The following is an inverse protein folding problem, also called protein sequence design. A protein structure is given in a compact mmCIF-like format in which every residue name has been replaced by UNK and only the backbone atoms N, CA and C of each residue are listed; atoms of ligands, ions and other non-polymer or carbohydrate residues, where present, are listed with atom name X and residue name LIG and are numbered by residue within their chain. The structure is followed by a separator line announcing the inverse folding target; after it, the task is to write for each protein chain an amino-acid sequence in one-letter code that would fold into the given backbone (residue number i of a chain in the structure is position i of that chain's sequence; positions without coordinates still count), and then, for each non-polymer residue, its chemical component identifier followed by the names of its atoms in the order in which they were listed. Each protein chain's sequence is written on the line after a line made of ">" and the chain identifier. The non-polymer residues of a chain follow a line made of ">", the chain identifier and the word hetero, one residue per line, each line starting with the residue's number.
data_IF_406066532151
#
_entry.id   IF_406066532151
#
_cell.length_a   1.000
_cell.length_b   1.000
_cell.length_c   1.000
_cell.angle_alpha   90.00
_cell.angle_beta   90.00
_cell.angle_gamma   90.00
#
_symmetry.space_group_name_H-M   'P 1'
#
loop_
_entity.id
_entity.type
_entity.pdbx_description
1 polymer ?
#
# COMPACT_ATOMS: atom_id res chain seq x y z
N UNK A 1 55.01 23.74 0.98
CA UNK A 1 53.65 24.78 1.84
C UNK A 1 53.60 25.12 0.60
N UNK A 2 52.11 24.68 0.68
CA UNK A 2 51.00 25.72 -0.21
C UNK A 2 49.65 25.09 -0.27
N UNK A 3 48.32 25.34 0.31
CA UNK A 3 47.85 25.57 0.09
C UNK A 3 46.63 26.39 1.05
N UNK A 4 45.86 27.68 0.71
CA UNK A 4 44.87 28.58 1.21
C UNK A 4 43.71 28.06 0.86
N UNK A 5 42.93 27.76 2.16
CA UNK A 5 41.23 27.90 1.93
C UNK A 5 40.81 28.80 2.89
N UNK A 6 40.06 29.85 2.60
CA UNK A 6 39.25 30.29 2.53
C UNK A 6 37.92 30.16 2.07
N UNK A 7 37.05 29.72 2.59
CA UNK A 7 35.52 30.31 2.29
C UNK A 7 34.71 30.34 3.59
N UNK A 8 34.61 31.40 3.56
CA UNK A 8 33.39 32.07 4.65
C UNK A 8 32.06 32.56 3.48
N UNK A 9 31.18 31.81 4.11
CA UNK A 9 29.76 32.35 3.53
C UNK A 9 28.60 32.00 4.78
N UNK A 10 28.16 32.68 5.52
CA UNK A 10 26.95 33.29 5.49
C UNK A 10 25.76 32.73 6.02
N UNK A 11 24.89 33.11 7.42
CA UNK A 11 23.90 33.04 7.07
C UNK A 11 22.35 33.78 6.42
N UNK A 12 21.67 33.10 6.70
CA UNK A 12 20.76 33.73 6.43
C UNK A 12 18.86 32.72 7.02
N UNK A 13 18.56 33.63 8.08
CA UNK A 13 17.42 33.79 8.76
C UNK A 13 16.38 33.87 7.61
N UNK A 14 15.32 33.27 7.64
CA UNK A 14 13.52 33.46 7.62
C UNK A 14 12.77 32.96 8.50
N UNK A 15 12.32 33.41 9.92
CA UNK A 15 11.21 33.32 10.21
C UNK A 15 9.80 33.91 9.09
N UNK A 16 9.20 33.16 9.44
CA UNK A 16 7.53 33.56 9.49
C UNK A 16 6.35 33.02 9.85
N UNK A 17 6.41 33.27 11.09
CA UNK A 17 4.94 33.35 11.97
C UNK A 17 3.47 33.49 10.85
N UNK A 18 2.02 32.95 11.19
CA UNK A 18 1.26 32.98 10.39
C UNK A 18 0.30 32.38 10.75
N UNK A 19 -0.16 32.97 12.13
CA UNK A 19 -1.22 32.21 12.75
C UNK A 19 -2.45 32.89 12.27
N UNK A 20 -4.08 31.73 11.76
CA UNK A 20 -5.32 32.60 11.81
C UNK A 20 -5.89 31.06 12.16
N UNK A 21 -6.69 31.21 13.44
CA UNK A 21 -8.04 30.70 13.36
C UNK A 21 -8.66 31.68 13.98
N UNK A 22 -10.23 31.54 14.08
CA UNK A 22 -11.23 30.89 13.79
C UNK A 22 -12.23 31.38 12.93
N UNK A 23 -13.47 30.79 12.46
CA UNK A 23 -15.11 31.40 12.43
C UNK A 23 -15.76 30.21 11.71
N UNK A 24 -16.88 29.85 12.93
CA UNK A 24 -17.61 29.14 13.24
C UNK A 24 -18.98 29.77 12.22
N UNK A 25 -19.76 29.34 11.53
CA UNK A 25 -21.31 29.35 11.27
C UNK A 25 -22.21 28.72 10.76
N UNK A 26 -22.76 27.77 11.69
CA UNK A 26 -24.21 26.92 11.19
C UNK A 26 -25.15 27.77 10.86
N UNK A 27 -25.57 26.72 9.56
CA UNK A 27 -26.78 27.33 9.42
C UNK A 27 -28.01 26.37 9.37
N UNK A 28 -29.07 26.29 9.99
CA UNK A 28 -30.60 25.98 9.98
C UNK A 28 -31.10 26.24 8.39
N UNK A 29 -31.70 25.29 7.18
CA UNK A 29 -32.80 25.46 7.21
C UNK A 29 -33.59 24.17 7.22
N UNK A 30 -34.84 24.56 7.52
CA UNK A 30 -36.40 23.69 8.53
C UNK A 30 -37.58 23.71 7.57
N UNK A 31 -38.05 22.64 6.91
CA UNK A 31 -39.83 22.74 6.67
C UNK A 31 -39.81 22.10 5.24
N UNK A 32 -40.40 21.19 5.32
CA UNK A 32 -41.71 20.88 6.00
C UNK A 32 -41.89 19.35 5.55
N UNK A 33 -42.42 18.63 6.45
CA UNK A 33 -43.97 17.84 6.49
C UNK A 33 -44.74 17.91 5.29
N UNK A 34 -45.45 16.01 5.63
CA UNK A 34 -46.03 15.68 6.36
C UNK A 34 -46.45 13.82 4.90
N UNK A 35 -46.57 12.57 5.63
CA UNK A 35 -47.40 12.09 6.21
C UNK A 35 -46.92 10.51 6.12
N UNK A 36 -47.50 9.92 7.34
CA UNK A 36 -47.81 8.83 7.88
C UNK A 36 -48.25 7.32 6.57
N UNK A 37 -47.77 6.29 6.54
CA UNK A 37 -48.95 4.57 6.51
C UNK A 37 -47.96 3.94 7.02
N UNK A 38 -48.76 3.27 7.83
CA UNK A 38 -48.59 1.84 8.39
C UNK A 38 -49.18 1.10 7.53
N UNK A 39 -48.66 -0.30 7.73
CA UNK A 39 -49.13 -2.05 7.01
C UNK A 39 -48.81 -2.24 5.42
N UNK A 40 -48.30 -3.07 5.71
CA UNK A 40 -48.44 -4.55 5.87
C UNK A 40 -47.33 -5.56 5.83
N UNK A 41 -47.25 -6.28 6.70
CA UNK A 41 -46.97 -8.03 6.29
C UNK A 41 -46.94 -8.07 4.86
N UNK A 42 -46.14 -8.62 4.19
CA UNK A 42 -46.05 -9.87 2.91
C UNK A 42 -44.68 -10.49 3.02
N UNK A 43 -44.76 -11.84 3.28
CA UNK A 43 -43.78 -12.36 3.82
C UNK A 43 -44.04 -12.83 2.25
N UNK A 44 -42.41 -12.81 1.39
CA UNK A 44 -41.67 -12.93 0.40
C UNK A 44 -40.64 -13.67 0.63
N UNK A 45 -41.06 -15.31 0.69
CA UNK A 45 -39.35 -16.27 0.73
C UNK A 45 -38.73 -15.78 -0.92
N UNK A 46 -38.47 -15.11 -0.98
CA UNK A 46 -37.52 -15.22 -2.54
C UNK A 46 -36.24 -15.98 -2.10
N UNK A 47 -36.03 -17.04 -2.20
CA UNK A 47 -35.14 -17.86 -2.65
C UNK A 47 -33.76 -17.44 -3.08
N UNK A 48 -33.85 -16.98 -2.13
CA UNK A 48 -31.78 -16.40 -2.25
C UNK A 48 -31.26 -17.79 -2.52
N UNK A 49 -31.07 -18.30 -3.37
CA UNK A 49 -29.93 -19.47 -4.04
C UNK A 49 -28.52 -18.67 -3.85
N UNK A 50 -27.97 -19.30 -2.71
CA UNK A 50 -26.99 -19.09 -1.94
C UNK A 50 -26.00 -18.88 -3.15
N UNK A 51 -25.27 -17.90 -3.56
CA UNK A 51 -24.51 -17.70 -4.59
C UNK A 51 -23.06 -18.42 -3.66
N UNK A 52 -22.77 -19.40 -4.32
CA UNK A 52 -21.36 -20.26 -3.77
C UNK A 52 -20.61 -19.25 -4.67
N UNK A 53 -19.76 -18.23 -4.01
CA UNK A 53 -18.83 -17.81 -4.77
C UNK A 53 -17.29 -18.30 -4.74
N UNK A 54 -17.09 -19.28 -6.17
CA UNK A 54 -16.42 -20.11 -6.18
C UNK A 54 -15.17 -19.72 -5.63
N UNK A 55 -14.64 -20.14 -4.03
CA UNK A 55 -13.33 -19.41 -3.51
C UNK A 55 -12.57 -20.27 -4.90
N UNK A 56 -11.67 -18.82 -5.87
CA UNK A 56 -10.69 -18.78 -6.31
C UNK A 56 -9.40 -18.73 -6.24
N UNK A 57 -8.24 -18.99 -7.00
CA UNK A 57 -7.12 -18.97 -6.20
C UNK A 57 -6.52 -17.73 -6.52
N UNK A 58 -5.88 -16.46 -5.75
CA UNK A 58 -6.06 -15.36 -5.90
C UNK A 58 -5.08 -15.65 -7.16
N UNK A 59 -5.06 -14.21 -7.99
CA UNK A 59 -4.61 -14.33 -9.29
C UNK A 59 -3.81 -13.64 -9.32
N UNK A 60 -1.95 -13.41 -8.99
CA UNK A 60 -1.42 -12.33 -8.68
C UNK A 60 -0.93 -12.11 -9.82
N UNK A 61 -0.64 -10.57 -10.37
CA UNK A 61 -0.06 -9.91 -11.48
C UNK A 61 0.78 -9.05 -12.07
N UNK A 62 1.89 -9.17 -12.57
CA UNK A 62 2.91 -8.13 -12.70
C UNK A 62 2.53 -6.85 -13.16
N UNK A 63 3.01 -5.79 -12.73
CA UNK A 63 2.65 -4.22 -13.56
C UNK A 63 3.99 -3.67 -13.66
N UNK A 64 3.36 -2.68 -14.82
CA UNK A 64 4.97 -2.07 -15.25
C UNK A 64 4.54 -0.48 -14.04
N UNK A 65 5.88 0.13 -14.57
CA UNK A 65 6.48 1.14 -13.54
C UNK A 65 5.56 2.81 -13.68
N UNK A 66 4.98 2.14 -15.51
CA UNK A 66 3.96 3.62 -15.71
C UNK A 66 2.70 2.89 -15.06
N UNK A 67 1.79 1.77 -15.00
CA UNK A 67 0.56 1.69 -14.44
C UNK A 67 0.94 1.79 -13.32
N UNK A 68 2.11 1.23 -12.42
CA UNK A 68 2.34 1.85 -10.72
C UNK A 68 1.87 3.28 -10.35
N UNK A 69 2.90 4.38 -11.39
CA UNK A 69 2.28 5.65 -10.63
C UNK A 69 1.18 6.20 -11.49
N UNK A 70 0.25 5.35 -12.57
CA UNK A 70 -1.00 5.78 -12.67
C UNK A 70 -2.00 5.72 -11.95
N UNK A 71 -1.79 4.42 -10.99
CA UNK A 71 -2.56 4.18 -9.89
C UNK A 71 -2.16 4.75 -8.51
N UNK A 72 -1.37 6.03 -8.34
CA UNK A 72 -0.99 6.54 -7.33
C UNK A 72 -0.11 6.02 -6.11
N UNK A 73 0.82 4.90 -7.19
CA UNK A 73 1.64 3.80 -6.61
C UNK A 73 3.28 5.32 -7.06
N UNK A 74 4.42 4.38 -6.42
CA UNK A 74 5.55 5.02 -6.99
C UNK A 74 6.34 5.58 -5.75
N UNK A 75 7.35 6.05 -5.52
CA UNK A 75 8.56 7.09 -5.41
C UNK A 75 9.58 6.11 -4.27
N UNK A 76 9.80 6.38 -3.11
CA UNK A 76 11.02 5.60 -2.14
C UNK A 76 10.06 4.40 -2.05
N UNK A 77 10.72 3.17 -1.60
CA UNK A 77 9.96 2.11 -1.29
C UNK A 77 10.59 0.79 -1.50
N UNK A 78 9.97 -0.34 -1.53
CA UNK A 78 10.52 -1.42 -1.86
C UNK A 78 9.51 -1.99 -3.29
N UNK A 79 10.03 -2.59 -4.20
CA UNK A 79 9.86 -3.31 -5.14
C UNK A 79 10.19 -4.79 -5.64
N UNK A 80 9.05 -5.44 -5.25
CA UNK A 80 9.25 -6.78 -5.21
C UNK A 80 9.00 -7.64 -6.46
N UNK A 81 9.35 -8.51 -7.42
CA UNK A 81 9.31 -9.39 -8.62
C UNK A 81 9.24 -10.61 -8.20
N UNK A 82 8.70 -11.67 -9.24
CA UNK A 82 8.62 -13.19 -9.45
C UNK A 82 10.08 -13.20 -9.48
N UNK A 83 10.48 -14.16 -8.51
CA UNK A 83 12.18 -14.86 -8.58
C UNK A 83 11.82 -15.76 -10.11
N UNK A 84 13.48 -15.34 -11.09
CA UNK A 84 13.57 -16.37 -12.12
C UNK A 84 12.48 -15.37 -13.53
N UNK A 85 12.04 -13.99 -12.93
CA UNK A 85 11.38 -13.36 -13.87
C UNK A 85 12.42 -12.18 -14.22
N UNK A 86 12.47 -11.91 -15.52
CA UNK A 86 13.87 -10.41 -15.39
C UNK A 86 12.39 -9.40 -15.10
N UNK A 87 12.86 -8.28 -14.42
CA UNK A 87 12.11 -6.76 -14.72
C UNK A 87 12.14 -6.49 -16.18
N UNK A 88 10.89 -5.70 -16.44
CA UNK A 88 10.31 -4.67 -15.57
C UNK A 88 8.88 -5.14 -14.61
N UNK A 89 8.38 -6.59 -14.69
CA UNK A 89 7.00 -7.07 -14.58
C UNK A 89 6.98 -7.15 -12.79
N UNK A 90 7.00 -5.77 -11.95
CA UNK A 90 7.19 -5.65 -10.45
C UNK A 90 5.66 -6.30 -10.15
N UNK A 91 5.65 -7.49 -8.85
CA UNK A 91 4.18 -7.72 -8.41
C UNK A 91 4.18 -7.22 -7.07
N UNK A 92 4.52 -6.87 -6.71
CA UNK A 92 4.11 -5.83 -5.38
C UNK A 92 4.84 -4.14 -5.30
N UNK A 93 4.74 -3.55 -4.88
CA UNK A 93 5.12 -1.94 -4.58
C UNK A 93 5.06 -1.77 -2.57
N UNK A 94 5.59 -1.82 -2.05
CA UNK A 94 5.73 -0.89 -0.92
C UNK A 94 5.55 0.62 -1.58
N UNK A 95 5.20 1.15 -0.49
CA UNK A 95 5.07 2.76 -0.78
C UNK A 95 5.44 3.60 0.87
N UNK A 96 7.12 3.79 1.12
CA UNK A 96 7.97 4.41 1.80
C UNK A 96 7.65 5.40 2.42
N UNK A 97 6.77 6.26 1.44
CA UNK A 97 6.48 7.88 1.55
C UNK A 97 4.61 7.45 2.56
N UNK A 98 3.83 6.95 1.59
CA UNK A 98 2.67 6.65 2.69
C UNK A 98 2.48 5.71 3.40
N UNK A 99 2.62 6.23 4.67
CA UNK A 99 2.85 4.97 6.02
C UNK A 99 1.98 4.33 5.71
N UNK A 100 3.00 3.28 6.06
CA UNK A 100 2.28 1.60 6.11
C UNK A 100 1.21 0.90 4.89
N UNK A 101 1.31 1.53 3.59
CA UNK A 101 0.61 0.61 2.76
C UNK A 101 1.82 0.26 1.88
N UNK A 102 1.05 -0.74 0.91
CA UNK A 102 1.35 -1.29 -0.80
C UNK A 102 0.15 -1.54 -1.84
N UNK A 103 0.78 -2.22 -2.91
CA UNK A 103 -0.52 -1.74 -3.58
C UNK A 103 0.24 -3.04 -4.84
N UNK A 104 -0.83 -3.93 -5.17
CA UNK A 104 -0.52 -5.25 -5.64
C UNK A 104 -1.72 -5.40 -6.99
N UNK A 105 -1.78 -5.73 -7.98
CA UNK A 105 -2.48 -6.46 -9.04
C UNK A 105 -3.07 -7.69 -8.98
N UNK A 106 -3.99 -7.69 -8.23
CA UNK A 106 -4.54 -9.19 -7.77
C UNK A 106 -6.08 -9.71 -8.36
N UNK A 107 -6.37 -10.48 -9.57
CA UNK A 107 -7.30 -10.72 -9.89
C UNK A 107 -7.76 -9.90 -10.75
N UNK A 108 -6.58 -8.69 -11.58
CA UNK A 108 -7.50 -7.89 -13.19
C UNK A 108 -7.10 -6.65 -12.23
N UNK A 109 -7.80 -6.50 -10.83
CA UNK A 109 -7.16 -5.14 -10.01
C UNK A 109 -6.43 -4.97 -9.40
N UNK A 110 -5.97 -3.50 -9.07
CA UNK A 110 -5.26 -2.80 -8.46
C UNK A 110 -6.00 -2.74 -6.87
N UNK A 111 -5.37 -3.04 -5.86
CA UNK A 111 -5.52 -3.63 -4.59
C UNK A 111 -4.83 -2.80 -3.82
N UNK A 112 -4.96 -1.61 -2.81
CA UNK A 112 -4.47 -1.11 -1.64
C UNK A 112 -4.58 -1.85 -0.30
N UNK A 113 -3.58 -2.26 0.16
CA UNK A 113 -2.88 -2.69 1.50
C UNK A 113 -2.81 -2.50 2.46
N UNK A 114 -3.68 -2.45 3.32
CA UNK A 114 -2.46 -1.58 4.54
C UNK A 114 -1.97 -2.90 5.54
N UNK A 115 -1.01 -2.55 6.13
CA UNK A 115 -0.08 -2.85 6.85
C UNK A 115 -0.43 -2.99 8.77
N UNK A 116 -0.87 -4.45 9.08
CA UNK A 116 -0.84 -4.52 10.36
C UNK A 116 -0.21 -4.79 11.48
N UNK A 117 0.73 -5.58 10.82
CA UNK A 117 2.15 -6.01 11.61
C UNK A 117 3.32 -5.63 10.61
N UNK A 118 4.15 -5.81 11.21
CA UNK A 118 5.66 -6.00 10.94
C UNK A 118 6.93 -5.93 12.37
N UNK A 119 7.82 -6.76 11.73
CA UNK A 119 8.57 -7.62 12.34
C UNK A 119 9.93 -7.87 11.75
N UNK A 120 10.97 -7.40 12.71
CA UNK A 120 12.33 -7.69 12.11
C UNK A 120 13.17 -6.11 11.97
N UNK A 121 14.46 -6.26 11.26
CA UNK A 121 15.19 -5.01 10.81
C UNK A 121 14.40 -4.32 10.28
N UNK A 122 15.05 -2.52 10.71
CA UNK A 122 14.01 -1.74 9.92
C UNK A 122 14.87 -1.49 8.63
N UNK A 123 14.14 -1.23 7.37
CA UNK A 123 15.21 -0.68 6.18
C UNK A 123 13.96 -0.06 5.10
N UNK A 124 14.69 1.09 5.05
CA UNK A 124 13.60 2.46 3.83
C UNK A 124 11.94 2.19 4.53
N UNK A 125 11.72 2.14 5.72
CA UNK A 125 10.28 2.19 6.68
C UNK A 125 9.81 0.78 6.06
N UNK A 126 10.80 -0.15 5.54
CA UNK A 126 9.89 -1.98 5.60
C UNK A 126 10.49 -2.68 6.88
N UNK A 127 10.18 -3.99 7.31
CA UNK A 127 10.75 -4.70 8.20
C UNK A 127 10.77 -5.97 7.44
N UNK A 128 11.48 -6.84 7.80
CA UNK A 128 11.85 -8.91 7.03
C UNK A 128 10.62 -9.40 6.94
N UNK A 129 9.42 -9.27 7.81
CA UNK A 129 8.67 -9.81 8.30
C UNK A 129 7.27 -8.78 8.24
N UNK A 130 6.35 -8.91 7.49
CA UNK A 130 4.90 -7.68 7.45
C UNK A 130 4.25 -8.51 6.76
N UNK A 131 2.95 -8.05 7.34
CA UNK A 131 1.74 -8.53 7.07
C UNK A 131 0.64 -7.57 6.40
N UNK A 132 -0.02 -7.67 5.83
CA UNK A 132 -1.68 -6.79 5.29
C UNK A 132 -2.49 -6.92 4.77
N UNK A 133 -3.52 -6.30 5.29
CA UNK A 133 -4.97 -6.53 4.37
C UNK A 133 -5.07 -5.44 3.61
N UNK A 134 -6.48 -5.94 2.30
CA UNK A 134 -7.39 -4.78 1.91
C UNK A 134 -8.16 -4.54 3.00
N UNK A 135 -8.72 -2.96 2.91
CA UNK A 135 -9.90 -2.71 2.80
C UNK A 135 -11.29 -3.16 3.65
N UNK A 136 -11.44 -4.20 2.58
CA UNK A 136 -12.86 -4.47 3.05
C UNK A 136 -11.91 -6.00 3.87
N UNK A 137 -10.96 -6.32 4.39
CA UNK A 137 -10.48 -7.62 5.07
C UNK A 137 -11.03 -8.66 4.31
N UNK A 138 -10.69 -9.03 2.75
CA UNK A 138 -11.24 -10.05 2.08
C UNK A 138 -9.76 -10.96 1.84
N UNK A 139 -8.30 -9.67 2.05
CA UNK A 139 -7.15 -10.57 0.98
C UNK A 139 -6.28 -10.31 2.27
N UNK A 140 -5.63 -11.13 2.96
CA UNK A 140 -4.08 -11.22 3.58
C UNK A 140 -2.73 -11.76 2.37
N UNK A 141 -2.01 -10.55 2.98
CA UNK A 141 -0.85 -10.90 2.63
C UNK A 141 0.64 -10.98 3.49
N UNK A 142 1.06 -11.87 3.28
CA UNK A 142 2.31 -11.95 4.65
C UNK A 142 3.51 -11.56 3.42
N UNK A 143 4.44 -10.61 3.77
CA UNK A 143 5.92 -10.54 3.30
C UNK A 143 7.21 -10.88 3.69
N UNK A 144 7.93 -12.02 3.49
CA UNK A 144 8.82 -12.11 4.16
C UNK A 144 9.79 -12.14 3.36
N UNK A 145 11.48 -11.16 3.64
CA UNK A 145 12.32 -10.88 3.23
C UNK A 145 13.78 -10.62 3.54
N UNK A 146 14.69 -11.29 3.06
CA UNK A 146 15.80 -11.20 3.48
C UNK A 146 16.77 -10.24 2.98
N UNK A 147 17.77 -9.29 3.08
CA UNK A 147 18.38 -8.88 2.83
C UNK A 147 19.67 -8.47 2.85
N UNK A 148 19.76 -8.58 1.46
CA UNK A 148 21.41 -8.89 0.64
C UNK A 148 22.18 -7.66 1.04
N UNK A 149 23.19 -7.23 0.07
CA UNK A 149 24.53 -6.55 0.51
C UNK A 149 23.39 -4.98 0.28
N UNK A 150 24.13 -4.37 0.70
CA UNK A 150 23.62 -2.39 0.11
C UNK A 150 24.44 -2.52 -0.54
N UNK A 151 23.23 -1.92 -1.06
CA UNK A 151 23.82 -1.02 -3.42
C UNK A 151 24.39 0.11 -2.67
N UNK A 152 25.10 0.50 -3.84
CA UNK A 152 25.90 1.91 -4.52
C UNK A 152 24.63 3.07 -4.04
N UNK A 153 23.86 3.00 -4.06
CA UNK A 153 22.43 4.48 -4.55
C UNK A 153 21.71 3.51 -3.75
N UNK A 154 21.97 4.41 -2.10
CA UNK A 154 20.81 4.14 -1.18
C UNK A 154 19.64 3.58 -1.22
N UNK A 155 20.22 1.88 -1.46
CA UNK A 155 19.22 0.54 -2.01
C UNK A 155 19.97 -0.57 -1.04
N UNK A 156 18.89 -1.33 -0.66
CA UNK A 156 19.38 -2.37 -0.39
C UNK A 156 19.04 -3.77 -0.91
N UNK A 157 19.49 -4.71 -1.96
CA UNK A 157 18.99 -5.92 -2.38
C UNK A 157 18.02 -7.04 -1.46
N UNK A 158 17.21 -7.38 -2.41
CA UNK A 158 16.67 -8.40 -1.61
C UNK A 158 16.76 -9.60 -2.95
N UNK A 159 17.82 -10.89 -2.07
CA UNK A 159 17.99 -11.91 -3.19
C UNK A 159 16.94 -13.00 -3.02
N UNK A 160 16.21 -12.77 -1.69
CA UNK A 160 15.08 -13.81 -1.73
C UNK A 160 13.98 -13.49 -0.62
N UNK A 161 13.04 -14.02 -1.15
CA UNK A 161 11.69 -13.68 -0.38
C UNK A 161 10.70 -14.39 -0.53
N UNK A 162 9.29 -14.46 0.28
CA UNK A 162 8.27 -15.25 -0.52
C UNK A 162 7.16 -14.36 0.13
N UNK A 163 6.16 -14.04 -0.81
CA UNK A 163 5.09 -13.22 -0.95
C UNK A 163 3.91 -14.41 -0.83
N UNK A 164 2.89 -14.40 -0.08
CA UNK A 164 1.83 -14.96 0.49
C UNK A 164 1.01 -14.31 0.43
N UNK A 165 -0.19 -14.62 -0.64
CA UNK A 165 -1.46 -14.14 -0.83
C UNK A 165 -3.03 -15.11 0.05
N UNK A 166 -3.60 -14.85 0.81
CA UNK A 166 -5.23 -15.61 0.88
C UNK A 166 -6.12 -14.55 0.60
N UNK A 167 -6.60 -15.42 0.25
CA UNK A 167 -8.35 -15.29 -0.31
C UNK A 167 -9.55 -15.65 -0.21
N UNK A 168 -10.45 -15.66 0.27
CA UNK A 168 -11.33 -16.65 0.12
C UNK A 168 -10.49 -18.41 0.87
N UNK A 169 -9.70 -18.20 1.73
CA UNK A 169 -9.48 -19.75 2.37
C UNK A 169 -8.61 -20.32 1.24
N UNK A 170 -8.71 -19.68 0.06
CA UNK A 170 -7.26 -20.15 -0.55
C UNK A 170 -5.58 -19.25 -0.84
N UNK A 171 -4.91 -20.10 -0.61
CA UNK A 171 -3.70 -19.47 -0.55
C UNK A 171 -2.86 -19.90 -1.47
N UNK A 172 -1.95 -18.34 -2.21
CA UNK A 172 -0.70 -18.68 -3.36
C UNK A 172 0.46 -18.08 -2.28
N UNK A 173 1.41 -18.31 -2.77
CA UNK A 173 3.07 -18.67 -2.40
C UNK A 173 3.82 -18.18 -3.96
N UNK A 174 4.50 -17.03 -4.00
CA UNK A 174 5.20 -16.90 -5.27
C UNK A 174 6.66 -16.39 -4.13
N UNK A 175 7.81 -17.17 -4.71
CA UNK A 175 9.16 -16.79 -4.32
C UNK A 175 9.61 -15.45 -5.08
N UNK A 176 10.21 -14.77 -4.53
CA UNK A 176 10.12 -13.11 -5.05
C UNK A 176 11.90 -12.57 -4.89
N UNK A 177 12.33 -11.57 -5.81
CA UNK A 177 13.55 -10.95 -5.15
C UNK A 177 13.05 -9.49 -5.52
N UNK A 178 13.97 -9.01 -4.71
CA UNK A 178 13.87 -7.47 -5.15
C UNK A 178 14.56 -6.39 -4.85
N UNK A 179 14.65 -5.22 -4.85
CA UNK A 179 14.89 -4.03 -4.18
C UNK A 179 14.56 -2.89 -3.18
N UNK A 180 14.97 -2.52 -1.96
CA UNK A 180 14.19 -1.17 -1.38
C UNK A 180 15.35 -0.24 -1.40
N UNK A 181 14.85 1.28 -1.80
CA UNK A 181 15.64 1.90 -2.06
C UNK A 181 14.87 3.36 -2.26
N UNK A 182 15.59 4.52 -1.87
CA UNK A 182 15.56 6.21 -2.54
C UNK A 182 16.58 5.92 -3.62
#
# INVERSE_FOLDING_TARGET
>A
MKTILKCSLALLFFASISACTPQSSVSNNSGETITSQTSQTETNSSNVTPVTEVATVPQVEGFTMDELFDNGGGGCGMSLWKAGSNPPETTLFFNGTEANSTLMKINGEWVKLNRTEATGEDFYGQKNSQMFISEDGEIEVKVDVELGEKGEIESVAIPQGTLQIEQAGETVEIPVVGDAGC
#
